data_IF_736344737025
#
_entry.id   IF_736344737025
#
_cell.length_a   1.000
_cell.length_b   1.000
_cell.length_c   1.000
_cell.angle_alpha   90.00
_cell.angle_beta   90.00
_cell.angle_gamma   90.00
#
_symmetry.space_group_name_H-M   'P 1'
#
loop_
_entity.id
_entity.type
_entity.pdbx_description
1 polymer ?
#
# COMPACT_ATOMS: atom_id res chain seq x y z
N UNK A 1 -8.02 -13.22 -19.44
CA UNK A 1 -7.56 -12.17 -20.34
C UNK A 1 -6.37 -11.25 -18.99
N UNK A 2 -5.38 -11.25 -19.15
CA UNK A 2 -4.27 -10.57 -18.62
C UNK A 2 -4.82 -8.88 -17.99
N UNK A 3 -4.89 -8.35 -17.10
CA UNK A 3 -5.08 -7.18 -16.71
C UNK A 3 -3.48 -6.79 -16.44
N UNK A 4 -3.87 -5.05 -17.37
CA UNK A 4 -2.68 -4.03 -17.78
C UNK A 4 -2.69 -3.62 -16.50
N UNK A 5 -2.86 -3.77 -15.01
CA UNK A 5 -2.55 -2.85 -13.61
C UNK A 5 -1.88 -3.19 -13.18
N UNK A 6 -1.28 -1.90 -12.60
CA UNK A 6 0.22 -2.21 -11.93
C UNK A 6 -0.48 -2.22 -10.18
N UNK A 7 -1.41 -2.19 -9.77
CA UNK A 7 -1.85 -2.49 -8.80
C UNK A 7 -3.40 -3.56 -8.69
N UNK A 8 -2.89 -3.88 -7.66
CA UNK A 8 -4.54 -4.80 -7.33
C UNK A 8 -5.15 -5.09 -5.89
N UNK A 9 -6.44 -5.26 -6.00
CA UNK A 9 -7.35 -5.61 -4.69
C UNK A 9 -6.65 -7.04 -4.41
N UNK A 10 -6.53 -7.37 -2.88
CA UNK A 10 -6.00 -8.41 -2.24
C UNK A 10 -7.44 -9.42 -2.68
N UNK A 11 -8.24 -8.67 -2.76
CA UNK A 11 -9.51 -9.15 -3.22
C UNK A 11 -9.75 -10.02 -4.58
N UNK A 12 -8.87 -9.17 -5.28
CA UNK A 12 -9.32 -9.72 -7.28
C UNK A 12 -7.96 -10.38 -7.32
N UNK A 13 -6.56 -10.16 -6.44
CA UNK A 13 -5.84 -11.55 -6.71
C UNK A 13 -6.21 -12.82 -6.06
N UNK A 14 -6.95 -13.29 -4.76
CA UNK A 14 -7.13 -14.03 -4.51
C UNK A 14 -7.86 -15.20 -4.87
N UNK A 15 -9.39 -14.41 -5.36
CA UNK A 15 -10.00 -14.96 -6.48
C UNK A 15 -9.46 -15.40 -8.01
N UNK A 16 -8.74 -14.45 -8.46
CA UNK A 16 -8.81 -14.65 -9.64
C UNK A 16 -7.36 -15.55 -9.86
N UNK A 17 -6.43 -16.09 -9.00
CA UNK A 17 -5.76 -17.16 -8.52
C UNK A 17 -6.36 -18.39 -8.04
N UNK A 18 -7.26 -18.56 -7.56
CA UNK A 18 -8.25 -19.78 -7.73
C UNK A 18 -8.96 -19.86 -8.81
N UNK A 19 -8.39 -19.40 -9.64
CA UNK A 19 -9.55 -19.29 -11.05
C UNK A 19 -11.23 -18.95 -11.18
N UNK A 20 -11.72 -18.19 -9.94
CA UNK A 20 -12.67 -17.54 -9.55
C UNK A 20 -13.28 -16.31 -10.29
N UNK A 21 -14.34 -15.60 -10.56
CA UNK A 21 -14.75 -14.48 -10.91
C UNK A 21 -14.87 -13.23 -9.76
N UNK A 22 -14.19 -12.39 -9.25
CA UNK A 22 -14.22 -11.62 -7.93
C UNK A 22 -15.97 -10.69 -7.92
N UNK A 23 -15.84 -10.49 -9.25
CA UNK A 23 -17.25 -9.50 -9.00
C UNK A 23 -18.76 -10.09 -9.33
N UNK A 24 -18.81 -12.14 -8.45
CA UNK A 24 -19.37 -12.59 -8.78
C UNK A 24 -19.95 -12.51 -7.18
N UNK A 25 -21.63 -12.45 -6.99
CA UNK A 25 -21.55 -12.49 -6.13
C UNK A 25 -21.59 -13.71 -4.60
N UNK A 26 -20.35 -13.95 -3.98
CA UNK A 26 -20.02 -14.78 -2.79
C UNK A 26 -20.89 -15.03 -1.51
N UNK A 27 -21.60 -15.74 -0.91
CA UNK A 27 -22.43 -15.73 0.21
C UNK A 27 -21.22 -16.36 0.69
N UNK A 28 -20.58 -17.04 0.56
CA UNK A 28 -19.10 -18.08 1.38
C UNK A 28 -18.33 -17.69 0.68
N UNK A 29 -16.81 -17.21 1.41
CA UNK A 29 -15.67 -17.33 0.50
C UNK A 29 -15.34 -18.66 0.30
N UNK A 30 -15.01 -19.51 -0.88
CA UNK A 30 -14.35 -20.12 -1.32
C UNK A 30 -13.52 -20.51 -0.70
N UNK A 31 -12.79 -22.17 0.36
CA UNK A 31 -11.77 -22.43 0.83
C UNK A 31 -10.45 -22.27 0.09
N UNK A 32 -10.50 -22.36 -1.13
CA UNK A 32 -9.55 -22.39 -1.82
C UNK A 32 -8.76 -20.94 -1.89
N UNK A 33 -10.12 -19.85 -1.60
CA UNK A 33 -9.62 -18.58 -2.07
C UNK A 33 -9.10 -18.36 -0.40
N UNK A 34 -9.97 -19.06 0.34
CA UNK A 34 -9.31 -18.11 2.05
C UNK A 34 -7.98 -18.49 2.11
N UNK A 35 -7.53 -19.88 1.49
CA UNK A 35 -5.97 -20.81 2.12
C UNK A 35 -5.25 -19.29 1.54
N UNK A 36 -5.42 -18.87 -0.18
CA UNK A 36 -4.77 -17.72 -0.67
C UNK A 36 -4.58 -16.38 0.12
N UNK A 37 -5.71 -15.68 0.76
CA UNK A 37 -6.01 -14.77 1.67
C UNK A 37 -5.08 -14.94 2.52
N UNK A 38 -5.00 -16.32 3.22
CA UNK A 38 -4.52 -16.57 4.30
C UNK A 38 -2.83 -16.39 4.52
N UNK A 39 -2.72 -16.92 3.36
CA UNK A 39 -0.63 -16.98 2.76
C UNK A 39 -0.49 -15.42 2.60
N UNK A 40 -1.13 -14.55 1.82
CA UNK A 40 -0.94 -12.97 1.32
C UNK A 40 -1.64 -11.96 2.82
N UNK A 41 -2.02 -12.21 3.70
CA UNK A 41 -2.09 -11.53 4.77
C UNK A 41 -1.37 -11.83 5.74
N UNK A 42 -0.50 -13.28 5.77
CA UNK A 42 0.54 -13.50 6.34
C UNK A 42 1.73 -12.19 5.86
N UNK A 43 2.20 -12.79 4.76
CA UNK A 43 3.19 -12.10 4.36
C UNK A 43 3.27 -10.54 4.78
N UNK A 44 2.14 -9.79 4.17
CA UNK A 44 2.15 -8.59 4.45
C UNK A 44 2.19 -8.23 5.98
N UNK A 45 1.74 -9.14 6.88
CA UNK A 45 2.28 -8.85 8.61
C UNK A 45 3.05 -8.62 8.98
N UNK A 46 4.29 -10.30 8.12
CA UNK A 46 5.62 -9.99 8.18
C UNK A 46 6.58 -8.60 7.38
N UNK A 47 5.75 -8.34 6.63
CA UNK A 47 6.17 -7.33 5.82
C UNK A 47 7.45 -7.79 5.18
N UNK A 48 7.20 -9.04 4.38
CA UNK A 48 7.57 -9.16 3.46
C UNK A 48 7.19 -9.32 1.76
N UNK A 49 5.25 -8.85 1.64
CA UNK A 49 4.63 -7.80 0.99
C UNK A 49 4.44 -7.15 1.41
N UNK A 50 4.84 -5.66 0.55
CA UNK A 50 4.59 -4.28 0.67
C UNK A 50 2.99 -4.07 -0.20
N UNK A 51 2.62 -3.33 1.04
CA UNK A 51 0.60 -2.99 0.40
C UNK A 51 0.88 -1.55 0.36
N UNK A 52 0.24 -0.71 -1.05
CA UNK A 52 -0.02 0.07 -0.57
C UNK A 52 -1.08 1.04 0.00
N UNK A 53 -1.92 0.49 0.43
CA UNK A 53 -2.78 0.73 1.51
C UNK A 53 -2.89 0.38 3.00
N UNK A 54 -2.23 -0.28 3.43
CA UNK A 54 -1.73 -1.21 4.58
C UNK A 54 -0.59 -0.53 4.91
N UNK A 55 -0.33 0.15 5.67
CA UNK A 55 1.12 0.37 6.28
C UNK A 55 1.02 -0.09 7.70
N UNK A 56 2.34 -0.53 7.87
CA UNK A 56 2.71 -1.05 9.79
C UNK A 56 2.91 -0.13 10.10
N UNK A 57 3.28 1.32 9.91
CA UNK A 57 3.26 1.79 10.79
C UNK A 57 2.67 2.47 11.84
N UNK A 58 3.13 3.07 13.43
CA UNK A 58 2.22 3.14 14.37
C UNK A 58 1.43 4.52 14.27
N UNK A 59 0.57 4.05 14.16
CA UNK A 59 -1.21 5.15 14.08
C UNK A 59 -1.01 6.25 14.72
N UNK A 60 -0.58 7.62 15.05
CA UNK A 60 -0.68 8.95 16.11
C UNK A 60 -1.56 9.63 15.45
N UNK A 61 -2.57 9.70 14.72
CA UNK A 61 -3.65 10.67 14.58
C UNK A 61 -5.00 10.04 15.29
N UNK A 62 -5.60 11.05 15.19
CA UNK A 62 -7.20 10.75 15.56
C UNK A 62 -8.07 10.74 14.35
N UNK A 63 -7.87 10.84 13.23
CA UNK A 63 -8.82 10.74 12.17
C UNK A 63 -9.29 9.20 11.92
N UNK A 64 -10.18 8.89 11.82
CA UNK A 64 -10.94 7.20 11.60
C UNK A 64 -10.57 7.01 10.08
N UNK A 65 -10.34 7.96 9.08
CA UNK A 65 -10.01 7.12 7.61
C UNK A 65 -9.05 6.93 7.97
N UNK A 66 -7.53 8.13 8.42
CA UNK A 66 -6.52 6.98 8.27
C UNK A 66 -6.08 5.76 8.95
N UNK A 67 -6.76 5.97 10.38
CA UNK A 67 -6.74 4.49 10.93
C UNK A 67 -7.63 3.36 10.01
N UNK A 68 -7.54 3.55 8.85
CA UNK A 68 -8.25 2.12 7.97
C UNK A 68 -6.76 2.20 7.13
N UNK A 69 -6.14 3.12 7.09
CA UNK A 69 -4.83 2.74 6.43
C UNK A 69 -3.59 1.94 7.20
N UNK A 70 -4.01 1.94 8.15
CA UNK A 70 -2.78 1.53 9.37
C UNK A 70 -3.48 -0.08 9.61
N UNK A 71 -2.42 -1.05 9.65
CA UNK A 71 -2.49 -2.52 9.87
C UNK A 71 -2.95 -2.72 11.53
N UNK A 72 -3.33 -2.18 12.23
CA UNK A 72 -3.36 -1.94 13.64
C UNK A 72 -5.03 -2.01 13.63
N UNK A 73 -5.45 -1.44 12.52
CA UNK A 73 -6.98 -1.33 13.09
C UNK A 73 -7.57 -2.70 12.77
N UNK A 74 -7.05 -3.26 12.09
CA UNK A 74 -7.44 -4.36 11.33
C UNK A 74 -6.74 -5.64 11.72
N UNK A 75 -6.18 -5.26 12.74
CA UNK A 75 -4.89 -7.15 13.38
C UNK A 75 -5.94 -7.65 13.66
N UNK A 76 -7.10 -7.80 14.14
CA UNK A 76 -8.02 -8.99 14.66
C UNK A 76 -8.50 -9.66 13.25
N UNK A 77 -8.77 -8.99 12.36
CA UNK A 77 -9.23 -9.14 11.29
C UNK A 77 -8.29 -10.00 10.81
N UNK A 78 -7.22 -9.43 10.30
CA UNK A 78 -5.87 -9.87 9.61
C UNK A 78 -5.64 -11.42 10.52
N UNK A 79 -5.81 -11.68 11.56
CA UNK A 79 -5.42 -12.69 12.62
C UNK A 79 -6.71 -13.60 12.19
N UNK A 80 -7.88 -13.34 12.20
CA UNK A 80 -9.30 -13.98 12.11
C UNK A 80 -9.21 -14.77 10.21
N UNK A 81 -8.37 -14.00 9.77
CA UNK A 81 -8.45 -14.50 8.14
C UNK A 81 -7.20 -15.31 7.94
N UNK A 82 -5.93 -15.31 8.67
CA UNK A 82 -4.93 -16.16 8.54
C UNK A 82 -5.32 -17.48 9.69
N UNK A 83 -5.86 -17.74 10.82
CA UNK A 83 -6.37 -18.79 11.27
C UNK A 83 -7.46 -19.63 10.48
N UNK A 84 -7.96 -18.87 9.09
CA UNK A 84 -9.24 -19.40 8.73
C UNK A 84 -10.36 -19.69 9.32
N UNK A 85 -10.34 -18.59 10.74
CA UNK A 85 -12.16 -18.10 10.84
C UNK A 85 -12.93 -17.55 10.11
N UNK A 86 -12.32 -15.86 9.80
CA UNK A 86 -13.49 -15.17 9.20
C UNK A 86 -12.23 -14.17 8.12
N UNK A 87 -12.81 -13.37 7.55
CA UNK A 87 -12.09 -12.80 6.17
C UNK A 87 -13.36 -11.49 6.35
N UNK A 88 -12.65 -10.45 6.62
CA UNK A 88 -13.83 -8.96 6.21
C UNK A 88 -13.66 -8.79 4.55
N UNK A 89 -14.69 -8.96 4.14
CA UNK A 89 -14.67 -8.32 3.00
C UNK A 89 -13.95 -6.78 2.82
N UNK A 90 -14.44 -6.24 4.13
CA UNK A 90 -13.91 -4.42 3.76
C UNK A 90 -12.64 -4.57 3.64
N UNK A 91 -11.77 -5.45 4.22
CA UNK A 91 -10.35 -5.14 4.64
C UNK A 91 -9.80 -5.83 3.47
N UNK A 92 -9.91 -6.59 2.86
CA UNK A 92 -9.92 -7.70 1.40
C UNK A 92 -9.87 -6.73 0.38
N UNK A 93 -10.85 -5.78 0.07
CA UNK A 93 -10.94 -4.73 -0.85
C UNK A 93 -10.15 -3.34 -0.48
N UNK A 94 -10.04 -3.30 0.71
CA UNK A 94 -9.08 -2.31 1.14
C UNK A 94 -7.77 -2.71 0.66
N UNK A 95 -6.85 -3.50 1.07
CA UNK A 95 -5.94 -4.07 0.72
C UNK A 95 -5.24 -4.03 -0.95
N UNK A 96 -4.64 -2.86 -1.02
CA UNK A 96 -3.95 -3.19 -2.85
C UNK A 96 -2.59 -3.33 -2.50
N UNK A 97 -2.21 -4.17 -3.34
CA UNK A 97 -0.90 -5.02 -3.29
C UNK A 97 -0.37 -4.19 -4.68
N UNK A 98 0.91 -3.70 -4.71
CA UNK A 98 1.84 -3.65 -5.82
C UNK A 98 2.29 -4.35 -6.79
N UNK A 99 1.97 -4.69 -8.15
CA UNK A 99 2.58 -5.89 -9.40
C UNK A 99 4.10 -6.18 -8.74
N UNK A 100 5.04 -5.56 -8.80
CA UNK A 100 6.48 -5.30 -8.60
C UNK A 100 6.44 -6.71 -7.21
N UNK A 101 6.05 -5.77 -6.13
CA UNK A 101 6.01 -6.33 -4.42
C UNK A 101 5.63 -7.67 -4.76
N UNK A 102 4.37 -8.01 -5.60
CA UNK A 102 4.13 -9.64 -6.22
C UNK A 102 4.92 -9.83 -6.19
N UNK A 103 5.33 -9.67 -7.46
CA UNK A 103 6.44 -10.98 -8.57
C UNK A 103 7.88 -11.06 -7.68
N UNK A 104 7.95 -10.07 -6.98
CA UNK A 104 9.43 -10.14 -5.54
C UNK A 104 8.64 -11.41 -4.86
N UNK A 105 8.07 -10.92 -4.06
CA UNK A 105 7.50 -12.45 -3.16
C UNK A 105 6.93 -13.76 -3.61
N UNK A 106 6.37 -13.55 -4.51
CA UNK A 106 6.34 -14.88 -5.24
C UNK A 106 7.70 -16.10 -5.49
N UNK A 107 8.66 -14.84 -6.53
CA UNK A 107 10.20 -15.57 -6.74
C UNK A 107 10.40 -15.57 -5.36
N UNK A 108 10.87 -14.91 -4.05
CA UNK A 108 11.25 -15.18 -2.98
C UNK A 108 10.47 -16.90 -2.73
N UNK A 109 9.00 -16.67 -2.45
CA UNK A 109 9.04 -18.21 -2.16
C UNK A 109 8.54 -19.09 -3.20
N UNK A 110 9.03 -19.08 -4.43
CA UNK A 110 8.79 -19.97 -4.90
C UNK A 110 7.61 -20.76 -5.92
N UNK A 111 6.90 -19.22 -5.88
CA UNK A 111 5.27 -19.46 -5.82
C UNK A 111 5.34 -19.17 -7.49
N UNK A 112 4.74 -19.84 -8.27
CA UNK A 112 4.74 -19.62 -9.73
C UNK A 112 3.64 -18.45 -9.85
N UNK A 113 4.30 -17.72 -10.80
CA UNK A 113 3.78 -16.43 -11.20
C UNK A 113 2.37 -16.62 -11.66
N UNK A 114 1.42 -15.81 -11.55
CA UNK A 114 0.29 -16.35 -11.98
C UNK A 114 -0.20 -15.39 -13.33
N UNK A 115 -0.68 -16.06 -14.38
CA UNK A 115 -0.86 -15.92 -15.42
C UNK A 115 -1.71 -14.88 -15.83
N UNK A 116 -2.64 -14.37 -14.66
CA UNK A 116 -3.76 -13.55 -15.21
C UNK A 116 -3.39 -11.92 -14.52
N UNK A 117 -2.12 -11.67 -14.03
CA UNK A 117 -1.50 -10.40 -14.05
C UNK A 117 0.18 -10.87 -14.63
N UNK A 118 0.94 -11.67 -14.77
CA UNK A 118 2.00 -11.42 -15.59
C UNK A 118 2.17 -12.81 -16.73
N UNK A 119 1.38 -12.19 -18.02
CA UNK A 119 1.23 -13.41 -19.28
C UNK A 119 2.77 -13.64 -19.47
N UNK A 120 2.79 -14.70 -20.30
CA UNK A 120 4.08 -15.27 -20.70
C UNK A 120 4.44 -14.57 -21.42
N UNK A 121 5.87 -13.80 -22.12
CA UNK A 121 6.36 -12.78 -22.48
C UNK A 121 6.21 -11.90 -22.03
N UNK A 122 5.86 -11.63 -20.81
CA UNK A 122 5.78 -10.36 -19.98
C UNK A 122 7.57 -10.31 -19.63
N UNK A 123 7.94 -9.19 -20.66
CA UNK A 123 9.65 -8.82 -20.02
C UNK A 123 9.09 -7.70 -19.41
N UNK A 124 9.75 -7.31 -18.29
CA UNK A 124 9.59 -6.55 -17.34
C UNK A 124 9.95 -5.03 -18.17
N UNK A 125 9.45 -4.30 -18.22
CA UNK A 125 9.57 -3.27 -18.24
C UNK A 125 10.86 -2.66 -17.74
N UNK A 126 12.12 -2.56 -17.70
CA UNK A 126 13.02 -2.08 -17.48
C UNK A 126 12.99 -0.90 -17.71
N UNK A 127 13.15 0.24 -16.25
CA UNK A 127 13.04 1.38 -16.43
C UNK A 127 14.27 1.67 -17.27
N UNK A 128 14.29 2.73 -18.08
CA UNK A 128 15.80 3.03 -18.86
C UNK A 128 16.69 3.68 -17.64
N UNK A 129 16.72 3.60 -16.94
CA UNK A 129 17.49 4.41 -16.05
C UNK A 129 18.51 3.10 -15.61
N UNK A 130 18.98 2.24 -15.57
CA UNK A 130 20.08 0.98 -15.24
C UNK A 130 20.49 0.62 -16.20
N UNK A 131 21.11 1.36 -17.99
CA UNK A 131 22.05 1.20 -18.78
C UNK A 131 22.99 2.17 -17.81
N UNK A 132 24.38 2.08 -17.51
CA UNK A 132 25.24 2.43 -17.51
C UNK A 132 25.71 2.30 -18.78
N UNK A 133 25.36 3.22 -19.75
CA UNK A 133 26.17 3.84 -20.59
C UNK A 133 27.46 4.22 -20.52
N UNK A 134 28.39 3.43 -20.74
CA UNK A 134 29.17 4.09 -20.44
C UNK A 134 30.19 5.29 -21.18
N UNK A 135 30.74 6.29 -20.29
CA UNK A 135 31.72 6.85 -21.00
C UNK A 135 32.98 6.22 -20.68
N UNK A 136 33.44 5.47 -21.19
CA UNK A 136 35.06 4.76 -20.87
C UNK A 136 35.58 5.91 -21.97
N UNK A 137 36.43 6.71 -21.99
CA UNK A 137 38.20 7.14 -22.10
C UNK A 137 37.78 7.03 -23.75
N UNK A 138 37.94 8.14 -24.79
CA UNK A 138 38.89 8.51 -25.29
C UNK A 138 39.28 10.06 -25.61
N UNK A 139 40.86 10.02 -25.31
CA UNK A 139 41.57 10.71 -26.12
C UNK A 139 41.07 12.25 -26.54
N UNK A 140 41.98 13.07 -25.49
CA UNK A 140 42.19 14.52 -25.30
C UNK A 140 43.55 14.71 -25.90
N UNK A 141 43.60 15.31 -27.39
CA UNK A 141 44.79 15.88 -27.73
C UNK A 141 44.01 17.31 -27.75
N UNK A 142 45.56 17.37 -27.15
CA UNK A 142 45.70 19.20 -27.08
C UNK A 142 45.58 20.41 -27.51
N UNK A 143 45.20 21.28 -26.86
CA UNK A 143 45.42 22.63 -27.67
C UNK A 143 43.89 22.74 -27.82
N UNK A 144 43.58 24.25 -26.60
CA UNK A 144 43.73 25.91 -26.76
C UNK A 144 43.14 26.36 -25.38
N UNK A 145 44.18 26.91 -24.87
CA UNK A 145 44.35 27.83 -23.80
C UNK A 145 43.13 29.10 -24.08
N UNK A 146 42.41 29.71 -22.95
CA UNK A 146 41.80 31.06 -23.07
C UNK A 146 41.37 31.20 -21.67
N UNK A 147 41.94 31.16 -20.56
CA UNK A 147 41.85 32.36 -20.04
C UNK A 147 41.00 33.41 -18.87
N UNK A 148 40.79 32.83 -17.74
CA UNK A 148 40.30 34.17 -17.16
C UNK A 148 38.93 34.63 -16.36
N UNK A 149 39.03 34.51 -15.22
CA UNK A 149 39.66 34.73 -14.07
C UNK A 149 38.39 33.98 -12.57
N UNK A 150 38.94 33.53 -12.01
CA UNK A 150 38.29 34.38 -10.40
C UNK A 150 38.44 35.11 -10.20
N UNK A 151 36.71 35.39 -9.36
CA UNK A 151 36.37 36.18 -8.16
C UNK A 151 34.87 35.75 -7.09
N UNK A 152 35.53 35.53 -6.19
CA UNK A 152 35.56 35.90 -5.01
C UNK A 152 34.35 37.40 -3.99
N UNK A 153 33.86 36.60 -3.08
CA UNK A 153 33.21 37.50 -2.18
C UNK A 153 31.75 37.81 -2.22
N UNK A 154 31.18 37.07 -2.07
CA UNK A 154 30.66 37.53 -0.64
C UNK A 154 29.32 37.31 0.03
N UNK A 155 29.04 36.79 1.67
CA UNK A 155 27.31 36.82 1.46
C UNK A 155 27.32 39.12 1.87
N UNK A 156 26.43 39.29 2.68
CA UNK A 156 25.53 38.68 3.58
C UNK A 156 23.75 38.98 3.88
N UNK A 157 23.01 39.01 4.50
CA UNK A 157 21.63 39.31 5.18
C UNK A 157 20.50 38.67 4.71
N UNK A 158 20.17 37.86 5.83
CA UNK A 158 18.94 38.41 7.10
C UNK A 158 17.87 38.17 6.40
N UNK A 159 17.51 37.27 7.24
CA UNK A 159 16.46 37.37 9.00
C UNK A 159 15.39 37.86 8.89
N UNK A 160 14.16 37.12 8.65
CA UNK A 160 12.69 37.08 8.87
C UNK A 160 11.81 35.98 8.78
N UNK A 161 11.80 35.24 10.01
CA UNK A 161 10.75 34.04 10.33
C UNK A 161 10.07 34.72 11.41
N UNK A 162 8.98 35.56 11.42
CA UNK A 162 7.96 35.65 12.75
C UNK A 162 6.72 35.13 12.23
N UNK A 163 5.81 34.61 13.30
CA UNK A 163 4.40 34.64 12.99
C UNK A 163 3.77 33.47 12.54
N UNK A 164 4.29 32.03 13.62
CA UNK A 164 3.05 31.27 13.75
C UNK A 164 2.36 31.70 15.08
N UNK A 165 1.08 32.21 15.32
CA UNK A 165 0.03 31.87 16.54
C UNK A 165 -1.22 32.63 16.06
N UNK A 166 -2.51 32.21 15.83
CA UNK A 166 -3.60 32.41 16.16
C UNK A 166 -4.44 31.72 15.15
N UNK A 167 -5.10 31.00 15.28
CA UNK A 167 -6.47 31.17 15.40
C UNK A 167 -7.05 29.20 15.45
N UNK A 168 -6.86 28.91 16.88
CA UNK A 168 -7.51 27.72 17.44
C UNK A 168 -8.63 29.12 18.69
N UNK A 169 -9.63 29.30 17.89
CA UNK A 169 -10.94 29.06 18.87
C UNK A 169 -11.90 29.06 17.52
N UNK A 170 -13.21 28.64 18.42
CA UNK A 170 -14.74 28.49 16.97
C UNK A 170 -14.72 26.90 16.67
N UNK A 171 -14.86 26.34 17.19
CA UNK A 171 -16.12 25.38 17.16
C UNK A 171 -16.34 23.61 17.78
N UNK A 172 -17.02 24.48 19.04
CA UNK A 172 -17.50 24.06 19.88
C UNK A 172 -18.51 24.41 20.86
N UNK A 173 -19.32 23.80 19.66
CA UNK A 173 -20.82 24.23 19.75
C UNK A 173 -21.78 23.69 18.81
N UNK A 174 -21.84 22.05 18.13
CA UNK A 174 -23.11 21.89 17.58
C UNK A 174 -23.04 20.31 17.81
N UNK A 175 -23.42 19.74 18.69
CA UNK A 175 -23.21 17.89 18.58
C UNK A 175 -24.11 17.39 19.93
N UNK A 176 -25.20 17.87 20.18
CA UNK A 176 -26.33 17.25 20.71
C UNK A 176 -27.73 17.15 20.00
N UNK A 177 -27.54 15.39 19.48
CA UNK A 177 -28.68 14.64 19.22
C UNK A 177 -28.60 14.01 18.01
N UNK A 178 -28.11 12.63 18.70
CA UNK A 178 -28.50 11.35 17.64
C UNK A 178 -29.14 10.44 18.57
N UNK A 179 -30.40 9.96 19.00
CA UNK A 179 -30.57 8.93 19.65
C UNK A 179 -30.97 7.85 18.89
N UNK A 180 -29.86 6.67 18.47
CA UNK A 180 -30.03 5.28 17.85
C UNK A 180 -29.11 4.14 18.68
N UNK A 181 -29.70 3.99 19.71
CA UNK A 181 -28.85 3.03 20.51
C UNK A 181 -30.02 2.46 21.54
N UNK A 182 -31.03 2.20 20.63
CA UNK A 182 -32.09 1.00 21.79
C UNK A 182 -32.83 0.37 21.18
N UNK A 183 -31.53 -0.81 20.42
CA UNK A 183 -31.94 -2.09 19.99
C UNK A 183 -31.35 -3.37 20.52
N UNK A 184 -30.03 -3.16 21.01
CA UNK A 184 -29.64 -4.54 21.56
C UNK A 184 -29.73 -5.11 23.14
N UNK A 185 -30.70 -4.66 23.98
CA UNK A 185 -31.21 -4.97 25.02
C UNK A 185 -32.04 -5.88 25.46
N UNK A 186 -32.21 -6.43 24.41
CA UNK A 186 -33.99 -7.21 24.51
C UNK A 186 -33.58 -9.16 24.35
N UNK A 187 -32.26 -9.41 24.57
CA UNK A 187 -31.66 -10.60 23.95
C UNK A 187 -31.51 -11.58 25.17
N UNK A 188 -31.46 -10.72 26.51
CA UNK A 188 -30.94 -11.44 27.73
C UNK A 188 -32.15 -11.65 28.78
N UNK A 189 -33.24 -12.23 28.74
CA UNK A 189 -34.16 -12.44 29.47
C UNK A 189 -35.57 -14.00 28.83
N UNK A 190 -34.64 -14.85 28.12
CA UNK A 190 -34.52 -16.02 27.79
C UNK A 190 -33.95 -16.48 27.80
N UNK A 191 -32.99 -17.42 29.07
CA UNK A 191 -32.48 -18.11 29.53
C UNK A 191 -32.44 -19.16 31.13
#
# INVERSE_FOLDING_TARGET
>A
MPLVVDQLQLWTVGFKWAGLNPNRLWLRIPTPVRDNFSTLLEAILKGELECLTLNLEKYHGDDPDIAKCHIRFWIEDVYACIFGRACNRKLLKHAVIERYAFQDWCERRTVPLPEFWFPPGWTDYRWPEDDPSGVDTTAIPATLEQSFPESGESAPVADSVEDGAKKLRDVASSLSGFPVLNFFSKQLQKA
#
